data_IF_321609581185
#
_entry.id   IF_321609581185
#
_cell.length_a   1.000
_cell.length_b   1.000
_cell.length_c   1.000
_cell.angle_alpha   90.00
_cell.angle_beta   90.00
_cell.angle_gamma   90.00
#
_symmetry.space_group_name_H-M   'P 1'
#
loop_
_entity.id
_entity.type
_entity.pdbx_description
1 polymer ?
#
# COMPACT_ATOMS: atom_id res chain seq x y z
N UNK A 1 -7.12 48.00 -76.84
CA UNK A 1 -8.12 46.92 -77.56
C UNK A 1 -8.38 45.93 -76.19
N UNK A 2 -9.38 46.23 -75.52
CA UNK A 2 -9.77 45.68 -74.35
C UNK A 2 -10.63 44.30 -74.88
N UNK A 3 -9.93 43.08 -74.67
CA UNK A 3 -11.25 41.72 -74.51
C UNK A 3 -11.21 41.03 -73.49
N UNK A 4 -12.07 41.34 -72.83
CA UNK A 4 -12.71 40.56 -71.69
C UNK A 4 -13.04 38.86 -72.21
N UNK A 5 -12.26 38.63 -71.92
CA UNK A 5 -12.73 36.79 -71.46
C UNK A 5 -13.08 36.45 -70.44
N UNK A 6 -14.68 36.26 -70.47
CA UNK A 6 -15.57 36.10 -69.03
C UNK A 6 -15.10 34.12 -68.56
N UNK A 7 -14.17 34.28 -67.82
CA UNK A 7 -13.52 33.19 -67.24
C UNK A 7 -14.67 32.83 -66.26
N UNK A 8 -15.33 32.15 -67.15
CA UNK A 8 -16.56 30.90 -66.02
C UNK A 8 -15.83 29.70 -65.75
N UNK A 9 -14.72 29.53 -64.94
CA UNK A 9 -14.49 28.80 -64.33
C UNK A 9 -15.24 26.97 -64.56
N UNK A 10 -14.90 25.89 -64.83
CA UNK A 10 -15.54 24.31 -64.75
C UNK A 10 -16.24 24.44 -63.26
N UNK A 11 -16.84 23.38 -63.39
CA UNK A 11 -17.70 23.27 -62.06
C UNK A 11 -16.39 21.72 -61.58
N UNK A 12 -15.86 22.06 -60.23
CA UNK A 12 -15.54 21.03 -59.82
C UNK A 12 -15.50 20.00 -59.58
N UNK A 13 -16.90 19.31 -59.51
CA UNK A 13 -17.27 18.06 -59.25
C UNK A 13 -18.08 17.46 -60.78
N UNK A 14 -17.93 18.26 -61.92
CA UNK A 14 -18.02 18.06 -63.50
C UNK A 14 -17.94 18.05 -64.78
N UNK A 15 -16.98 19.31 -64.45
CA UNK A 15 -16.11 19.60 -65.51
C UNK A 15 -17.36 20.36 -66.85
N UNK A 16 -18.43 19.82 -66.98
CA UNK A 16 -19.03 19.83 -68.11
C UNK A 16 -20.01 21.48 -68.23
N UNK A 17 -20.02 22.22 -67.04
CA UNK A 17 -20.97 23.53 -66.77
C UNK A 17 -20.10 24.43 -66.16
N UNK A 18 -20.29 25.97 -66.99
CA UNK A 18 -20.14 27.13 -66.64
C UNK A 18 -20.35 27.40 -64.89
N UNK A 19 -19.23 27.23 -64.01
CA UNK A 19 -19.83 27.91 -62.49
C UNK A 19 -20.54 28.85 -62.49
N UNK A 20 -22.04 28.53 -61.32
CA UNK A 20 -22.37 29.81 -61.36
C UNK A 20 -22.40 29.94 -59.91
N UNK A 21 -21.71 29.49 -58.81
CA UNK A 21 -21.76 29.53 -57.72
C UNK A 21 -20.54 29.12 -57.07
N UNK A 22 -19.60 30.09 -56.37
CA UNK A 22 -18.50 29.45 -55.35
C UNK A 22 -18.58 29.45 -54.65
N UNK A 23 -18.26 28.33 -53.79
CA UNK A 23 -17.93 28.13 -51.59
C UNK A 23 -17.26 28.86 -51.22
N UNK A 24 -16.88 29.85 -50.54
CA UNK A 24 -16.11 30.61 -50.20
C UNK A 24 -15.22 29.70 -48.93
N UNK A 25 -15.71 28.57 -48.05
CA UNK A 25 -15.00 27.65 -47.42
C UNK A 25 -14.38 26.93 -47.94
N UNK A 26 -14.52 25.98 -48.98
CA UNK A 26 -13.93 25.07 -49.59
C UNK A 26 -13.08 25.97 -51.24
N UNK A 27 -13.92 27.18 -51.28
CA UNK A 27 -12.99 28.06 -52.98
C UNK A 27 -13.37 27.14 -53.98
N UNK A 28 -14.14 25.99 -53.76
CA UNK A 28 -14.24 25.31 -55.21
C UNK A 28 -15.59 26.18 -55.80
N UNK A 29 -15.90 25.74 -57.13
CA UNK A 29 -16.80 26.59 -58.07
C UNK A 29 -17.53 25.36 -58.69
N UNK A 30 -18.92 25.50 -58.17
CA UNK A 30 -19.94 24.46 -58.31
C UNK A 30 -21.11 24.95 -59.58
N UNK A 31 -21.83 24.13 -60.16
CA UNK A 31 -22.96 24.57 -61.07
C UNK A 31 -24.10 24.05 -59.90
N UNK A 32 -24.98 24.77 -60.41
CA UNK A 32 -26.37 24.90 -59.48
C UNK A 32 -26.72 23.58 -58.79
N UNK A 33 -26.34 22.22 -59.76
CA UNK A 33 -26.55 21.10 -58.73
C UNK A 33 -25.52 20.61 -57.78
N UNK A 34 -24.59 20.45 -58.51
CA UNK A 34 -23.45 20.48 -57.37
C UNK A 34 -23.22 21.35 -56.09
N UNK A 35 -23.86 22.76 -56.29
CA UNK A 35 -23.28 23.39 -55.18
C UNK A 35 -25.12 23.07 -53.99
N UNK A 36 -26.00 22.40 -54.67
CA UNK A 36 -27.18 21.98 -53.79
C UNK A 36 -26.71 20.77 -53.34
N UNK A 37 -25.77 19.71 -53.56
CA UNK A 37 -25.31 18.72 -53.01
C UNK A 37 -23.81 18.68 -51.88
N UNK A 38 -23.39 19.85 -52.41
CA UNK A 38 -22.28 20.54 -51.59
C UNK A 38 -23.23 20.74 -50.41
N UNK A 39 -23.74 21.64 -50.10
CA UNK A 39 -24.76 22.05 -48.96
C UNK A 39 -24.90 21.07 -48.52
N UNK A 40 -25.66 20.04 -49.01
CA UNK A 40 -26.72 19.19 -47.97
C UNK A 40 -25.29 18.27 -47.68
N UNK A 41 -24.37 17.74 -48.36
CA UNK A 41 -23.84 17.18 -47.36
C UNK A 41 -22.86 17.81 -46.37
N UNK A 42 -22.88 19.25 -46.29
CA UNK A 42 -22.61 19.90 -44.90
C UNK A 42 -23.21 19.64 -44.26
N UNK A 43 -24.81 19.97 -44.37
CA UNK A 43 -25.64 19.43 -43.28
C UNK A 43 -25.27 18.40 -42.64
N UNK A 44 -25.61 17.31 -43.34
CA UNK A 44 -24.87 15.71 -42.90
C UNK A 44 -23.98 15.93 -41.95
N UNK A 45 -23.01 16.28 -42.53
CA UNK A 45 -21.89 16.09 -41.58
C UNK A 45 -21.83 17.04 -40.19
N UNK A 46 -22.53 18.28 -40.02
CA UNK A 46 -22.69 18.91 -39.53
C UNK A 46 -23.98 18.37 -38.19
N UNK A 47 -24.79 17.53 -39.00
CA UNK A 47 -25.89 16.42 -37.98
C UNK A 47 -24.50 15.51 -37.02
N UNK A 48 -24.07 14.72 -38.23
CA UNK A 48 -23.22 13.41 -37.72
C UNK A 48 -22.58 14.28 -36.10
N UNK A 49 -21.73 15.38 -36.28
CA UNK A 49 -20.59 15.63 -35.60
C UNK A 49 -21.47 16.39 -34.10
N UNK A 50 -22.72 16.46 -34.54
CA UNK A 50 -23.88 16.56 -33.43
C UNK A 50 -23.86 15.36 -32.38
N UNK A 51 -24.68 14.14 -33.59
CA UNK A 51 -24.63 12.93 -32.73
C UNK A 51 -23.63 12.78 -32.16
N UNK A 52 -22.39 12.57 -33.21
CA UNK A 52 -21.44 12.68 -32.24
C UNK A 52 -20.87 13.13 -30.99
N UNK A 53 -21.25 14.40 -30.64
CA UNK A 53 -21.12 15.34 -29.51
C UNK A 53 -21.58 14.77 -28.49
N UNK A 54 -23.18 14.49 -29.08
CA UNK A 54 -24.35 14.25 -27.94
C UNK A 54 -23.99 12.57 -27.29
N UNK A 55 -23.19 11.76 -28.25
CA UNK A 55 -22.27 10.48 -27.35
C UNK A 55 -21.61 10.44 -26.44
N UNK A 56 -20.53 11.78 -26.84
CA UNK A 56 -19.19 11.64 -26.11
C UNK A 56 -20.10 12.29 -24.43
N UNK A 57 -20.99 13.39 -24.60
CA UNK A 57 -21.40 14.05 -23.37
C UNK A 57 -21.78 12.82 -22.52
N UNK A 58 -22.66 12.03 -23.41
CA UNK A 58 -23.31 10.97 -22.56
C UNK A 58 -22.12 10.05 -22.01
N UNK A 59 -21.48 9.76 -22.80
CA UNK A 59 -19.72 8.81 -22.16
C UNK A 59 -19.77 9.31 -21.27
N UNK A 60 -19.21 10.73 -21.27
CA UNK A 60 -18.51 11.41 -19.72
C UNK A 60 -19.75 11.32 -18.48
N UNK A 61 -20.81 11.62 -18.48
CA UNK A 61 -21.48 11.78 -17.82
C UNK A 61 -22.06 10.37 -17.05
N UNK A 62 -21.86 9.10 -17.93
CA UNK A 62 -21.74 7.79 -17.08
C UNK A 62 -20.22 7.20 -16.71
N UNK A 63 -19.44 7.59 -17.15
CA UNK A 63 -18.07 7.01 -16.64
C UNK A 63 -17.79 7.36 -15.19
N UNK A 64 -18.27 8.34 -14.77
CA UNK A 64 -17.84 9.45 -13.38
C UNK A 64 -17.57 8.73 -11.85
N UNK A 65 -18.84 7.38 -12.02
CA UNK A 65 -19.25 6.97 -10.37
C UNK A 65 -18.36 5.69 -10.34
N UNK A 66 -17.56 5.01 -11.25
CA UNK A 66 -17.25 3.40 -11.57
C UNK A 66 -15.55 3.34 -12.12
N UNK A 67 -14.66 4.82 -11.63
CA UNK A 67 -13.91 4.84 -12.20
C UNK A 67 -12.71 3.37 -11.43
N UNK A 68 -12.31 2.41 -12.29
CA UNK A 68 -11.78 1.09 -11.57
C UNK A 68 -10.32 1.21 -10.65
N UNK A 69 -9.94 2.76 -11.07
CA UNK A 69 -8.86 2.80 -9.92
C UNK A 69 -9.53 3.27 -8.58
N UNK A 70 -10.52 3.97 -8.78
CA UNK A 70 -11.52 3.81 -7.41
C UNK A 70 -11.26 2.52 -6.76
N UNK A 71 -12.00 1.33 -6.82
CA UNK A 71 -11.91 0.49 -6.79
C UNK A 71 -10.63 -0.20 -6.40
N UNK A 72 -9.84 -0.13 -6.91
CA UNK A 72 -7.96 -0.54 -6.75
C UNK A 72 -7.84 0.18 -5.49
N UNK A 73 -7.90 1.88 -5.20
CA UNK A 73 -7.80 2.66 -4.27
C UNK A 73 -8.37 1.64 -3.17
N UNK A 74 -9.43 1.24 -2.93
CA UNK A 74 -10.70 0.64 -2.32
C UNK A 74 -9.74 -0.88 -1.54
N UNK A 75 -9.29 -1.38 -2.23
CA UNK A 75 -8.73 -2.78 -2.49
C UNK A 75 -7.41 -2.30 -1.68
N UNK A 76 -6.91 -1.84 -2.33
CA UNK A 76 -5.48 -1.66 -1.74
C UNK A 76 -5.52 -1.37 0.00
N UNK A 77 -6.47 -0.32 0.15
CA UNK A 77 -6.89 0.19 1.25
C UNK A 77 -7.44 -0.86 2.79
N UNK A 78 -8.32 -1.55 1.90
CA UNK A 78 -8.78 -3.19 2.98
C UNK A 78 -7.74 -3.86 3.15
N UNK A 79 -6.92 -4.40 2.41
CA UNK A 79 -5.78 -4.96 2.33
C UNK A 79 -5.06 -4.05 3.47
N UNK A 80 -4.64 -3.10 2.90
CA UNK A 80 -3.64 -2.82 3.90
C UNK A 80 -3.73 -2.78 5.92
N UNK A 81 -5.32 -2.11 5.79
CA UNK A 81 -5.71 -2.44 7.23
C UNK A 81 -6.04 -3.54 7.57
N UNK A 82 -6.20 -4.77 6.51
CA UNK A 82 -6.01 -5.75 7.00
C UNK A 82 -4.90 -6.33 7.77
N UNK A 83 -3.84 -6.44 6.71
CA UNK A 83 -2.26 -6.44 7.13
C UNK A 83 -1.71 -5.79 8.39
N UNK A 84 -1.96 -4.85 8.66
CA UNK A 84 -1.83 -3.62 10.00
C UNK A 84 -2.92 -4.10 11.15
N UNK A 85 -3.53 -4.91 11.22
CA UNK A 85 -4.24 -5.52 12.34
C UNK A 85 -3.80 -6.66 12.10
N UNK A 86 -3.28 -7.40 11.08
CA UNK A 86 -2.64 -8.85 11.67
C UNK A 86 -1.35 -8.97 12.33
N UNK A 87 -0.61 -8.09 11.65
CA UNK A 87 0.65 -7.50 12.74
C UNK A 87 0.40 -7.34 14.27
N UNK A 88 0.00 -5.84 14.14
CA UNK A 88 -0.89 -6.09 15.68
C UNK A 88 -1.51 -6.83 16.51
N UNK A 89 -2.38 -7.47 15.68
CA UNK A 89 -2.72 -8.93 16.89
C UNK A 89 -1.64 -9.83 17.05
N UNK A 90 -0.91 -10.38 15.72
CA UNK A 90 0.32 -11.47 16.15
C UNK A 90 1.26 -10.40 17.53
N UNK A 91 1.65 -9.32 17.55
CA UNK A 91 2.48 -8.55 18.38
C UNK A 91 1.85 -8.69 19.98
N UNK A 92 0.33 -8.43 20.04
CA UNK A 92 -0.45 -8.47 21.15
C UNK A 92 -0.47 -10.43 22.23
N UNK A 93 -0.48 -10.58 21.18
CA UNK A 93 -0.55 -12.79 21.09
C UNK A 93 0.64 -13.14 21.53
N UNK A 94 1.96 -12.57 21.15
CA UNK A 94 3.21 -12.57 21.57
C UNK A 94 3.85 -11.94 23.09
N UNK A 95 3.09 -11.10 23.31
CA UNK A 95 2.88 -10.23 24.36
C UNK A 95 2.34 -10.78 25.57
N UNK A 96 1.22 -11.02 24.87
CA UNK A 96 0.10 -12.12 26.34
C UNK A 96 0.88 -13.28 26.47
N UNK A 97 1.05 -14.31 25.38
CA UNK A 97 2.07 -15.63 25.71
C UNK A 97 3.31 -15.11 26.47
N UNK A 98 4.09 -14.36 26.28
CA UNK A 98 5.28 -13.67 27.24
C UNK A 98 4.61 -13.89 28.86
N UNK A 99 3.92 -12.99 28.55
CA UNK A 99 3.60 -12.44 30.07
C UNK A 99 2.66 -13.76 31.17
N UNK A 100 2.26 -14.40 30.35
CA UNK A 100 1.42 -15.82 30.61
C UNK A 100 2.79 -16.81 31.10
N UNK A 101 3.76 -16.90 30.33
CA UNK A 101 4.96 -17.38 30.69
C UNK A 101 5.45 -16.87 31.70
N UNK A 102 5.96 -15.83 31.67
CA UNK A 102 6.54 -15.00 33.35
C UNK A 102 5.90 -14.90 34.15
N UNK A 103 4.13 -15.17 34.12
CA UNK A 103 3.56 -14.81 35.35
C UNK A 103 3.40 -16.08 36.37
N UNK A 104 3.61 -17.67 34.99
CA UNK A 104 3.76 -19.26 35.27
C UNK A 104 5.14 -19.11 36.36
N UNK A 105 6.16 -18.95 35.70
CA UNK A 105 7.32 -19.10 36.26
C UNK A 105 8.11 -18.47 37.60
N UNK A 106 7.26 -17.15 37.65
CA UNK A 106 6.94 -16.66 39.47
C UNK A 106 6.14 -16.99 39.86
N UNK A 107 4.87 -17.63 39.95
CA UNK A 107 4.39 -18.55 40.38
C UNK A 107 4.74 -19.96 41.09
N UNK A 108 5.46 -20.74 39.90
CA UNK A 108 6.46 -22.03 40.22
C UNK A 108 7.59 -21.06 41.80
N UNK A 109 7.99 -20.60 41.27
CA UNK A 109 9.81 -19.62 42.12
C UNK A 109 8.58 -19.58 43.24
N UNK A 110 7.56 -18.48 43.47
CA UNK A 110 6.39 -18.65 44.34
C UNK A 110 6.02 -19.81 45.33
N UNK A 111 5.58 -20.84 44.98
CA UNK A 111 5.12 -21.81 45.76
C UNK A 111 6.26 -22.75 46.05
N UNK A 112 7.34 -23.05 45.56
CA UNK A 112 8.56 -23.55 45.71
C UNK A 112 8.95 -22.99 46.94
N UNK A 113 9.62 -21.97 46.86
CA UNK A 113 9.43 -20.65 48.48
C UNK A 113 8.83 -21.30 49.27
N UNK A 114 7.11 -21.22 49.15
CA UNK A 114 6.00 -21.27 50.41
C UNK A 114 6.56 -22.75 51.07
N UNK A 115 6.48 -23.67 49.84
CA UNK A 115 6.91 -25.26 50.42
C UNK A 115 7.86 -25.30 51.30
N UNK A 116 8.76 -24.72 50.69
CA UNK A 116 10.65 -25.07 51.56
C UNK A 116 10.35 -24.17 52.77
N UNK A 117 9.75 -23.14 52.65
CA UNK A 117 9.49 -22.46 54.70
C UNK A 117 8.72 -23.39 54.90
N UNK A 118 7.49 -24.04 54.55
CA UNK A 118 6.55 -24.74 55.51
C UNK A 118 7.15 -26.08 55.77
N UNK A 119 8.24 -26.51 54.98
CA UNK A 119 8.54 -27.97 55.63
C UNK A 119 9.41 -27.64 55.98
N UNK A 120 10.33 -26.77 56.15
CA UNK A 120 11.26 -26.30 57.56
C UNK A 120 10.65 -25.58 58.53
N UNK A 121 9.55 -25.26 58.79
CA UNK A 121 8.95 -24.36 59.77
C UNK A 121 8.19 -26.07 60.42
N UNK A 122 8.07 -26.98 60.07
CA UNK A 122 7.09 -28.32 60.19
C UNK A 122 8.20 -29.07 61.16
N UNK A 123 9.62 -29.10 60.39
CA UNK A 123 10.65 -29.37 60.85
C UNK A 123 11.56 -28.81 62.04
N UNK A 124 11.33 -27.68 61.92
CA UNK A 124 12.23 -27.15 63.28
C UNK A 124 13.21 -26.76 62.84
N UNK A 125 13.40 -27.24 61.98
CA UNK A 125 15.23 -27.10 60.98
C UNK A 125 15.86 -25.74 60.35
N UNK A 126 15.09 -24.73 60.70
CA UNK A 126 15.43 -23.38 59.59
C UNK A 126 17.02 -23.11 60.52
N UNK A 127 17.85 -22.51 59.91
CA UNK A 127 18.69 -21.88 60.16
C UNK A 127 18.95 -20.12 59.30
N UNK A 128 19.90 -19.59 60.27
CA UNK A 128 20.24 -18.08 59.50
C UNK A 128 20.17 -18.02 58.32
N UNK A 129 21.08 -19.11 57.66
CA UNK A 129 21.75 -19.47 56.19
C UNK A 129 20.12 -19.53 55.57
N UNK A 130 19.28 -20.52 55.88
CA UNK A 130 18.15 -20.50 55.12
C UNK A 130 17.44 -19.12 55.11
N UNK A 131 16.72 -18.26 56.33
CA UNK A 131 16.14 -17.07 56.28
C UNK A 131 16.73 -16.15 55.48
N UNK A 132 18.12 -16.14 55.10
CA UNK A 132 18.95 -15.10 54.21
C UNK A 132 18.49 -15.50 53.19
N UNK A 133 18.95 -16.74 52.28
CA UNK A 133 18.15 -17.39 51.34
C UNK A 133 16.92 -17.22 50.83
N UNK A 134 16.01 -17.32 51.84
CA UNK A 134 14.70 -17.06 51.54
C UNK A 134 13.92 -15.58 50.94
N UNK A 135 14.88 -14.70 52.28
CA UNK A 135 14.96 -13.21 52.10
C UNK A 135 15.10 -13.18 50.68
N UNK A 136 16.70 -13.23 50.17
CA UNK A 136 17.29 -12.94 48.75
C UNK A 136 16.26 -13.84 47.84
N UNK A 137 16.09 -14.51 47.42
CA UNK A 137 15.29 -15.46 46.71
C UNK A 137 13.82 -14.44 46.27
N UNK A 138 13.14 -14.06 48.04
CA UNK A 138 11.84 -12.88 47.85
C UNK A 138 12.23 -11.46 47.34
N UNK A 139 13.26 -11.60 47.31
CA UNK A 139 14.20 -9.91 46.60
C UNK A 139 14.11 -10.49 44.95
N UNK A 140 14.89 -11.51 44.66
CA UNK A 140 14.36 -11.68 43.52
C UNK A 140 13.30 -11.59 42.85
N UNK A 141 12.71 -12.24 43.41
CA UNK A 141 11.29 -12.27 42.73
C UNK A 141 10.44 -11.12 42.83
N UNK A 142 10.39 -9.99 43.52
CA UNK A 142 10.20 -8.76 43.12
C UNK A 142 10.92 -8.05 42.43
N UNK A 143 12.14 -7.99 41.90
CA UNK A 143 12.45 -7.17 40.98
C UNK A 143 12.56 -8.05 39.64
N UNK A 144 12.11 -9.35 39.43
CA UNK A 144 11.89 -10.12 38.48
C UNK A 144 10.37 -9.67 37.61
N UNK A 145 9.66 -9.32 38.80
CA UNK A 145 8.30 -9.01 38.76
C UNK A 145 8.50 -7.70 37.96
N UNK A 146 9.30 -6.73 38.65
CA UNK A 146 9.04 -4.56 38.30
C UNK A 146 9.94 -4.85 37.37
N UNK A 147 11.35 -6.06 36.68
CA UNK A 147 11.53 -5.87 35.20
C UNK A 147 10.50 -6.23 34.53
N UNK A 148 9.67 -7.60 34.39
CA UNK A 148 8.80 -7.75 33.54
C UNK A 148 8.16 -6.72 32.91
N UNK A 149 7.59 -5.93 34.18
CA UNK A 149 6.45 -4.83 33.80
C UNK A 149 7.15 -3.78 32.80
N UNK A 150 8.61 -3.57 32.40
CA UNK A 150 9.27 -2.23 32.39
C UNK A 150 10.27 -2.46 31.32
N UNK A 151 10.06 -4.13 30.82
CA UNK A 151 11.02 -4.50 29.85
C UNK A 151 10.54 -4.36 28.52
N UNK A 152 9.77 -3.48 28.12
CA UNK A 152 8.83 -3.06 26.60
C UNK A 152 9.96 -2.28 26.15
N UNK A 153 10.64 -2.59 25.14
CA UNK A 153 11.35 -2.18 24.59
C UNK A 153 10.66 -1.93 22.83
N UNK A 154 9.62 -1.13 22.62
CA UNK A 154 8.95 -0.86 21.54
C UNK A 154 10.47 -0.64 20.64
N UNK A 155 10.34 -1.45 19.97
CA UNK A 155 11.32 -1.57 18.43
C UNK A 155 10.73 -0.39 17.33
N UNK A 156 10.69 0.45 18.06
CA UNK A 156 10.65 1.65 16.37
C UNK A 156 11.80 1.92 15.45
N UNK A 157 11.13 0.74 14.75
CA UNK A 157 12.46 0.81 13.29
C UNK A 157 12.17 1.63 12.35
N UNK A 158 12.20 3.02 12.62
CA UNK A 158 12.47 4.70 12.30
C UNK A 158 13.48 4.08 11.18
N UNK A 159 13.47 3.28 9.99
CA UNK A 159 14.16 3.80 8.79
C UNK A 159 13.86 5.11 8.30
N UNK A 160 14.74 5.63 8.37
CA UNK A 160 14.89 7.55 7.73
C UNK A 160 15.00 7.03 6.07
N UNK A 161 13.90 7.50 5.41
CA UNK A 161 13.92 8.14 4.28
C UNK A 161 12.56 8.25 4.04
N UNK A 162 11.84 7.82 4.17
CA UNK A 162 10.47 8.00 4.32
C UNK A 162 9.35 7.67 5.75
N UNK A 163 9.47 8.36 6.12
CA UNK A 163 7.96 8.29 7.32
C UNK A 163 7.22 7.09 7.30
N UNK A 164 7.86 5.69 7.32
CA UNK A 164 6.55 4.77 7.56
C UNK A 164 5.51 4.86 8.50
N UNK A 165 4.21 5.70 7.77
CA UNK A 165 3.44 5.72 8.31
C UNK A 165 2.52 4.42 9.34
N UNK A 166 2.58 3.67 8.96
CA UNK A 166 2.92 2.09 9.63
C UNK A 166 3.97 1.97 10.47
N UNK A 167 3.88 2.18 11.99
CA UNK A 167 4.51 1.62 12.99
C UNK A 167 4.30 -0.22 13.43
N UNK A 168 5.64 -0.61 13.18
CA UNK A 168 5.81 -1.71 13.10
C UNK A 168 6.20 -2.13 14.60
N UNK A 169 5.43 -2.49 15.47
CA UNK A 169 5.72 -3.02 17.01
C UNK A 169 6.37 -4.60 16.80
N UNK A 170 7.36 -4.76 17.13
CA UNK A 170 8.32 -5.72 17.49
C UNK A 170 8.25 -6.49 18.77
N UNK A 171 8.02 -7.57 19.34
CA UNK A 171 8.52 -7.70 20.28
C UNK A 171 9.34 -8.85 20.77
N UNK A 172 10.50 -8.82 21.47
CA UNK A 172 11.94 -9.02 21.02
C UNK A 172 12.06 -9.19 22.42
N UNK A 173 12.90 -11.08 22.72
CA UNK A 173 13.00 -11.01 24.00
C UNK A 173 15.04 -10.74 24.40
N UNK A 174 14.73 -10.09 25.11
CA UNK A 174 16.50 -9.53 25.49
C UNK A 174 17.38 -11.14 26.10
N UNK A 175 17.26 -11.87 25.77
CA UNK A 175 17.59 -13.18 26.52
C UNK A 175 18.47 -13.90 25.40
N UNK A 176 18.23 -13.65 24.34
CA UNK A 176 19.00 -14.48 23.69
C UNK A 176 20.34 -14.03 22.73
N UNK A 177 20.88 -12.89 23.16
CA UNK A 177 22.23 -12.18 22.38
C UNK A 177 23.26 -12.19 22.83
N UNK A 178 23.89 -13.58 23.48
CA UNK A 178 24.97 -13.65 23.92
C UNK A 178 25.53 -15.08 23.88
N UNK A 179 26.53 -15.23 22.97
CA UNK A 179 26.77 -16.64 22.42
C UNK A 179 26.92 -16.63 20.81
N UNK A 180 27.95 -16.37 19.96
CA UNK A 180 28.88 -16.71 19.41
C UNK A 180 29.46 -16.24 18.40
N UNK A 181 30.58 -15.20 18.56
CA UNK A 181 31.63 -14.30 17.93
C UNK A 181 32.96 -15.25 17.67
N UNK A 182 33.39 -14.96 16.18
CA UNK A 182 33.99 -15.55 15.89
C UNK A 182 34.99 -16.95 15.61
N UNK A 183 35.25 -17.47 14.06
CA UNK A 183 36.57 -18.03 13.56
C UNK A 183 35.78 -18.51 12.42
N UNK A 184 36.08 -18.36 11.57
CA UNK A 184 37.36 -17.79 10.84
C UNK A 184 36.86 -16.98 8.89
N UNK A 185 38.08 -16.08 9.02
CA UNK A 185 38.34 -15.51 7.57
C UNK A 185 39.37 -16.22 6.62
N UNK A 186 38.74 -16.16 5.44
CA UNK A 186 39.57 -16.08 4.06
C UNK A 186 39.23 -17.88 3.50
N UNK A 187 39.09 -17.97 2.21
CA UNK A 187 39.89 -18.07 1.00
C UNK A 187 39.36 -17.87 -0.40
N UNK A 188 39.68 -17.21 -1.21
CA UNK A 188 39.31 -17.01 -2.62
C UNK A 188 39.02 -18.50 -3.42
N UNK A 189 38.49 -18.77 -4.22
CA UNK A 189 38.80 -18.83 -5.82
C UNK A 189 37.57 -19.25 -6.31
N UNK A 190 37.71 -18.52 -7.81
CA UNK A 190 37.10 -18.49 -8.82
C UNK A 190 37.37 -20.07 -9.60
N UNK A 191 36.44 -20.65 -10.52
CA UNK A 191 36.87 -21.25 -11.28
C UNK A 191 35.62 -22.01 -12.25
N UNK A 192 35.95 -22.02 -13.54
CA UNK A 192 34.51 -22.17 -14.20
C UNK A 192 34.87 -24.20 -14.66
N UNK A 193 33.31 -24.84 -14.61
CA UNK A 193 32.96 -25.45 -15.71
C UNK A 193 31.71 -26.24 -15.82
N UNK A 194 30.66 -25.89 -16.58
CA UNK A 194 30.54 -26.80 -17.65
C UNK A 194 29.60 -26.07 -18.51
#
# INVERSE_FOLDING_TARGET
>A
MATAISGKRPCSKCDKGSSIFTCHGCQQSFCRKHAEEHRQELTNQVETLGQEHDILQRDIDNDTTHHPLLSRIDTWERESIDKIQQVANQARHDLNKFIDQTKQALKMTTNRLKSELQTSREAEDYTELDLKKWIDQLTQVRLDLEKSMNAYHLNDDVDDDQKSIIHFISVEDTQSTTTSDKSSSINRNSVSAK
#
